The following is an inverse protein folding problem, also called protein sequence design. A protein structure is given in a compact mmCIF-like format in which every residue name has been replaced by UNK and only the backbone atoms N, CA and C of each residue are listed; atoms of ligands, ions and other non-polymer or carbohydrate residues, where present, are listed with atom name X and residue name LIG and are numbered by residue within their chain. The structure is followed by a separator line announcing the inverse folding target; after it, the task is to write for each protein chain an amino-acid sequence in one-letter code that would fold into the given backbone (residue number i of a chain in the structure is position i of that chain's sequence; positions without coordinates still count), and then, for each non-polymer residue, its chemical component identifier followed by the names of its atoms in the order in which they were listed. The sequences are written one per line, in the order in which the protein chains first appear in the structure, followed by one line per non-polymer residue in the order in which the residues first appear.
data_IF_913238369107
#
_entry.id   IF_913238369107
#
_cell.length_a   1.000
_cell.length_b   1.000
_cell.length_c   1.000
_cell.angle_alpha   90.00
_cell.angle_beta   90.00
_cell.angle_gamma   90.00
#
_symmetry.space_group_name_H-M   'P 1'
#
loop_
_entity.id
_entity.type
_entity.pdbx_description
1 polymer ?
#
# COMPACT_ATOMS: atom_id res chain seq x y z
N UNK A 1 -6.51 32.50 12.36
CA UNK A 1 -5.81 31.29 11.12
C UNK A 1 -7.07 30.44 10.99
N UNK A 2 -7.63 30.52 10.03
CA UNK A 2 -8.65 29.70 9.65
C UNK A 2 -8.53 28.34 9.91
N UNK A 3 -9.48 27.10 10.57
CA UNK A 3 -9.26 25.99 11.09
C UNK A 3 -9.08 25.48 9.25
N UNK A 4 -8.28 24.81 8.84
CA UNK A 4 -7.54 24.28 7.91
C UNK A 4 -7.89 23.17 8.46
N UNK A 5 -9.34 22.73 7.46
CA UNK A 5 -10.13 20.98 7.80
C UNK A 5 -9.18 20.50 7.20
N UNK A 6 -8.58 19.42 7.82
CA UNK A 6 -7.38 18.26 7.61
C UNK A 6 -6.20 18.55 8.13
N UNK A 7 -5.75 19.56 8.99
CA UNK A 7 -4.62 19.50 9.41
C UNK A 7 -3.47 18.19 9.90
N UNK A 8 -4.62 17.36 10.58
CA UNK A 8 -3.96 16.03 10.97
C UNK A 8 -3.53 15.09 9.84
N UNK A 9 -3.96 15.17 8.69
CA UNK A 9 -3.42 14.28 7.91
C UNK A 9 -2.12 14.82 7.33
N UNK A 10 -1.34 13.31 6.65
CA UNK A 10 -0.32 13.28 6.33
C UNK A 10 0.13 14.24 5.12
N UNK A 11 0.94 15.05 5.03
CA UNK A 11 1.16 16.21 4.01
C UNK A 11 1.81 16.44 2.89
N UNK A 12 2.64 15.12 3.07
CA UNK A 12 3.83 14.83 2.17
C UNK A 12 3.45 15.04 0.38
N UNK A 13 2.52 14.33 -0.22
CA UNK A 13 1.84 14.98 -0.95
C UNK A 13 1.65 15.69 -1.55
N UNK A 14 1.02 16.97 -0.74
CA UNK A 14 0.53 18.62 -0.86
C UNK A 14 2.16 18.91 -1.27
N UNK A 15 3.07 18.77 -0.41
CA UNK A 15 3.96 19.55 -0.64
C UNK A 15 5.10 19.12 -1.62
N UNK A 16 5.16 18.07 -1.79
CA UNK A 16 5.59 17.55 -3.09
C UNK A 16 4.73 18.42 -4.62
N UNK A 17 4.04 18.44 -4.32
CA UNK A 17 2.61 18.86 -5.19
C UNK A 17 2.97 20.83 -5.38
N UNK A 18 2.79 21.26 -4.16
CA UNK A 18 2.70 22.74 -3.64
C UNK A 18 4.82 22.92 -4.03
N UNK A 19 5.67 22.47 -4.08
CA UNK A 19 6.92 22.60 -4.51
C UNK A 19 6.78 22.79 -6.23
N UNK A 20 6.72 21.35 -6.66
CA UNK A 20 6.22 21.71 -7.92
C UNK A 20 5.23 22.98 -8.48
N UNK A 21 4.71 23.15 -7.79
CA UNK A 21 3.37 24.42 -8.75
C UNK A 21 4.30 25.91 -8.26
N UNK A 22 4.83 25.84 -6.77
CA UNK A 22 5.35 27.46 -6.61
C UNK A 22 6.64 27.92 -7.20
N UNK A 23 7.51 26.54 -7.36
CA UNK A 23 8.97 26.23 -7.71
C UNK A 23 9.36 26.04 -9.26
N UNK A 24 8.40 26.07 -9.79
CA UNK A 24 8.66 25.51 -11.10
C UNK A 24 8.66 26.95 -12.33
N UNK A 25 9.66 26.83 -12.91
CA UNK A 25 10.17 27.70 -13.98
C UNK A 25 8.90 27.95 -14.37
N UNK A 26 7.75 27.00 -14.57
CA UNK A 26 6.44 27.61 -15.71
C UNK A 26 5.35 27.83 -14.41
N UNK A 27 5.59 28.00 -13.62
CA UNK A 27 4.57 28.31 -12.39
C UNK A 27 2.87 27.92 -12.23
N UNK A 28 2.98 26.43 -13.27
CA UNK A 28 2.15 25.98 -13.53
C UNK A 28 1.81 24.49 -12.99
N UNK A 29 -0.08 24.28 -12.22
CA UNK A 29 -0.35 23.52 -11.36
C UNK A 29 -0.06 22.05 -11.45
N UNK A 30 -0.34 22.06 -12.76
CA UNK A 30 0.09 20.80 -13.56
C UNK A 30 1.17 19.78 -13.57
N UNK A 31 2.49 20.83 -13.34
CA UNK A 31 3.46 20.09 -12.98
C UNK A 31 3.56 19.12 -11.60
N UNK A 32 3.19 19.72 -10.50
CA UNK A 32 2.78 18.66 -9.35
C UNK A 32 1.73 17.17 -9.99
N UNK A 33 1.18 17.07 -10.98
CA UNK A 33 0.05 16.25 -11.06
C UNK A 33 0.81 15.29 -12.27
N UNK A 34 1.80 16.06 -12.79
CA UNK A 34 2.98 15.01 -14.06
C UNK A 34 3.89 14.06 -12.97
N UNK A 35 4.36 14.47 -12.09
CA UNK A 35 5.55 13.87 -10.58
C UNK A 35 4.50 12.53 -10.42
N UNK A 36 3.18 12.91 -10.05
CA UNK A 36 2.32 11.94 -9.77
C UNK A 36 2.00 10.87 -10.79
N UNK A 37 1.75 11.06 -11.75
CA UNK A 37 1.78 10.40 -13.13
C UNK A 37 3.40 9.36 -13.34
N UNK A 38 4.44 10.37 -13.01
CA UNK A 38 5.51 10.07 -13.33
C UNK A 38 6.32 8.74 -12.57
N UNK A 39 6.03 9.01 -11.23
CA UNK A 39 5.76 8.47 -9.85
C UNK A 39 5.46 7.28 -10.43
N UNK A 40 4.25 6.76 -10.44
CA UNK A 40 3.17 5.84 -10.66
C UNK A 40 4.04 5.25 -12.52
N UNK A 41 4.15 5.71 -13.11
CA UNK A 41 4.55 4.59 -14.18
C UNK A 41 5.98 4.26 -13.65
N UNK A 42 6.77 4.76 -13.24
CA UNK A 42 8.19 4.31 -12.81
C UNK A 42 7.91 3.20 -12.09
N UNK A 43 7.07 3.13 -10.86
CA UNK A 43 7.14 2.47 -10.14
C UNK A 43 6.39 0.89 -10.71
N UNK A 44 5.57 1.31 -11.60
CA UNK A 44 5.13 -0.20 -11.98
C UNK A 44 5.95 -0.95 -12.81
N UNK A 45 7.09 0.22 -13.42
CA UNK A 45 8.34 -0.33 -14.94
C UNK A 45 9.38 -0.78 -13.95
N UNK A 46 9.65 -0.38 -12.74
CA UNK A 46 10.40 -1.07 -11.37
C UNK A 46 10.17 -2.66 -11.26
N UNK A 47 8.72 -2.91 -11.08
CA UNK A 47 8.19 -4.06 -10.34
C UNK A 47 8.50 -4.97 -11.38
N UNK A 48 7.84 -4.39 -13.06
CA UNK A 48 8.06 -5.26 -14.16
C UNK A 48 9.24 -6.06 -14.28
N UNK A 49 9.82 -5.06 -14.87
CA UNK A 49 11.41 -5.46 -14.85
C UNK A 49 12.53 -6.40 -13.89
N UNK A 50 11.61 -5.86 -12.97
CA UNK A 50 12.79 -6.73 -11.87
C UNK A 50 11.98 -8.19 -11.55
N UNK A 51 10.68 -8.04 -12.22
CA UNK A 51 10.12 -10.13 -11.71
C UNK A 51 10.44 -10.46 -13.18
N UNK A 52 10.42 -9.72 -13.74
CA UNK A 52 10.91 -10.70 -15.70
C UNK A 52 12.23 -10.97 -16.10
N UNK A 53 12.93 -10.00 -15.33
CA UNK A 53 13.97 -9.54 -15.61
C UNK A 53 14.71 -10.11 -17.16
N UNK A 54 13.64 -9.96 -18.38
CA UNK A 54 14.11 -10.44 -20.07
C UNK A 54 14.84 -9.30 -19.90
N UNK A 55 15.95 -9.74 -20.81
CA UNK A 55 17.00 -8.62 -21.49
C UNK A 55 15.98 -8.26 -23.05
N UNK A 56 14.84 -8.57 -23.27
CA UNK A 56 13.95 -7.97 -24.18
C UNK A 56 13.28 -6.58 -23.39
N UNK A 57 13.70 -5.66 -23.37
CA UNK A 57 13.05 -4.48 -22.97
C UNK A 57 12.05 -3.72 -23.49
N UNK A 58 11.52 -4.16 -24.70
CA UNK A 58 10.08 -4.28 -25.47
C UNK A 58 9.46 -4.99 -24.80
N UNK A 59 9.03 -6.22 -24.78
CA UNK A 59 8.75 -7.05 -24.23
C UNK A 59 7.82 -6.31 -22.57
N UNK A 60 9.03 -5.84 -21.72
CA UNK A 60 9.17 -5.27 -20.09
C UNK A 60 8.36 -3.90 -20.19
N UNK A 61 8.35 -3.40 -21.44
CA UNK A 61 7.53 -1.90 -21.74
C UNK A 61 6.22 -1.86 -22.22
N UNK A 62 6.01 -3.20 -22.98
CA UNK A 62 4.60 -3.24 -22.90
C UNK A 62 3.62 -4.09 -22.23
N UNK A 63 4.96 -5.13 -21.47
CA UNK A 63 3.85 -5.56 -20.41
C UNK A 63 3.29 -4.50 -19.22
N UNK A 64 4.26 -3.37 -18.75
CA UNK A 64 4.25 -2.01 -18.24
C UNK A 64 3.23 -1.73 -18.53
N UNK A 65 2.34 -1.05 -19.78
CA UNK A 65 1.96 -0.54 -20.49
C UNK A 65 0.65 -1.07 -20.66
N UNK A 66 0.61 -2.26 -20.09
CA UNK A 66 -0.54 -3.21 -19.93
C UNK A 66 -1.31 -3.08 -18.78
N UNK A 67 -0.29 -3.66 -17.68
CA UNK A 67 -0.38 -2.95 -16.49
C UNK A 67 -1.06 -1.22 -15.96
N UNK A 68 -0.62 -0.55 -16.58
CA UNK A 68 -0.77 0.40 -16.75
C UNK A 68 -2.45 0.76 -16.99
N UNK A 69 -2.79 0.47 -17.98
CA UNK A 69 -4.03 0.57 -18.43
C UNK A 69 -5.18 0.06 -17.63
N UNK A 70 -4.88 -1.59 -17.01
CA UNK A 70 -5.45 -1.42 -16.51
C UNK A 70 -5.53 -1.44 -14.91
N UNK A 71 -4.30 -0.17 -14.29
CA UNK A 71 -4.60 0.08 -13.15
C UNK A 71 -5.14 1.52 -12.80
N UNK A 72 -5.35 2.14 -14.71
CA UNK A 72 -5.43 3.45 -15.04
C UNK A 72 -7.22 3.89 -14.68
N UNK A 73 -7.21 4.94 -13.66
CA UNK A 73 -8.10 5.76 -13.56
C UNK A 73 -8.24 7.28 -13.81
N UNK A 74 -8.73 7.93 -14.10
CA UNK A 74 -9.10 9.04 -14.21
C UNK A 74 -8.87 9.86 -13.47
N UNK A 75 -8.46 9.59 -11.99
CA UNK A 75 -8.44 10.46 -10.56
C UNK A 75 -6.80 10.41 -10.37
N UNK A 76 -5.94 9.86 -11.33
CA UNK A 76 -4.71 9.74 -11.65
C UNK A 76 -4.27 11.45 -11.60
N UNK A 77 -5.04 12.37 -12.55
CA UNK A 77 -4.55 13.53 -12.62
C UNK A 77 -4.83 14.71 -11.59
N UNK A 78 -5.85 14.27 -10.66
CA UNK A 78 -7.02 14.84 -9.71
C UNK A 78 -5.99 15.80 -8.37
N UNK A 79 -4.54 15.02 -8.33
CA UNK A 79 -3.80 15.29 -7.24
C UNK A 79 -4.07 14.06 -6.33
N UNK A 80 -4.58 13.45 -6.04
CA UNK A 80 -5.43 12.14 -5.10
C UNK A 80 -4.06 11.50 -4.29
N UNK A 81 -3.81 11.46 -3.52
CA UNK A 81 -2.71 10.83 -2.75
C UNK A 81 -2.34 9.19 -2.50
N UNK A 82 -3.86 8.64 -2.81
CA UNK A 82 -3.97 7.57 -3.34
C UNK A 82 -2.87 6.83 -4.16
N UNK A 83 -2.53 7.67 -5.32
CA UNK A 83 -1.50 6.98 -6.37
C UNK A 83 -0.33 7.17 -5.71
N UNK A 84 -0.01 7.89 -5.16
CA UNK A 84 1.39 7.96 -4.14
C UNK A 84 1.29 6.87 -3.24
N UNK A 85 0.89 6.56 -2.92
CA UNK A 85 0.55 5.44 -1.44
C UNK A 85 0.48 4.27 -2.51
N UNK A 86 -0.31 3.83 -3.00
CA UNK A 86 -0.32 2.64 -4.21
C UNK A 86 1.40 2.70 -5.41
N UNK A 87 2.09 3.42 -5.99
CA UNK A 87 3.18 4.21 -6.18
C UNK A 87 4.32 3.29 -5.37
N UNK A 88 4.08 3.68 -3.97
CA UNK A 88 5.18 3.20 -3.08
C UNK A 88 4.77 2.12 -2.41
N UNK A 89 3.98 1.49 -2.39
CA UNK A 89 3.68 0.35 -1.56
C UNK A 89 3.95 -0.83 -3.53
N UNK A 90 4.05 -0.79 -4.34
CA UNK A 90 4.07 -1.50 -5.37
C UNK A 90 5.80 -1.21 -5.65
N UNK A 91 6.54 -0.21 -5.17
CA UNK A 91 8.34 -0.14 -4.39
C UNK A 91 8.55 -1.21 -3.77
N UNK A 92 7.45 -1.30 -2.24
CA UNK A 92 7.59 -1.81 -1.19
C UNK A 92 7.46 -3.42 -1.95
N UNK A 93 6.81 -4.07 -2.11
CA UNK A 93 6.70 -4.70 -3.16
C UNK A 93 7.99 -5.68 -3.66
N UNK A 94 8.25 -4.82 -4.73
CA UNK A 94 9.75 -4.83 -5.51
C UNK A 94 10.84 -5.12 -4.74
N UNK A 95 10.98 -4.41 -3.24
CA UNK A 95 12.02 -4.33 -1.91
C UNK A 95 11.73 -5.96 -1.82
N UNK A 96 10.73 -6.18 -1.22
CA UNK A 96 10.43 -7.47 -0.49
C UNK A 96 10.74 -8.63 -1.21
N UNK A 97 10.88 -8.79 -2.80
CA UNK A 97 11.30 -9.60 -3.62
C UNK A 97 12.65 -9.29 -3.82
N UNK A 98 13.32 -8.51 -3.63
CA UNK A 98 14.80 -8.23 -3.95
C UNK A 98 15.36 -8.66 -2.48
N UNK A 99 14.72 -8.33 -1.07
CA UNK A 99 14.93 -8.71 0.16
C UNK A 99 15.01 -10.41 0.19
N UNK A 100 13.89 -10.90 -0.05
CA UNK A 100 14.25 -12.61 -0.57
C UNK A 100 15.65 -13.12 -1.36
N UNK A 101 16.04 -12.38 -2.36
CA UNK A 101 17.12 -13.05 -3.16
C UNK A 101 18.55 -13.12 -2.33
N UNK A 102 18.49 -11.61 -1.57
CA UNK A 102 19.82 -11.86 -0.80
C UNK A 102 19.96 -12.37 0.41
N UNK A 103 20.41 -13.80 -0.01
CA UNK A 103 20.88 -14.63 1.52
C UNK A 103 21.80 -14.11 2.41
N UNK A 104 22.41 -13.47 2.03
CA UNK A 104 23.14 -12.65 3.59
C UNK A 104 22.69 -10.79 3.47
N UNK A 105 21.72 -10.91 4.08
CA UNK A 105 21.14 -9.82 3.84
C UNK A 105 21.89 -8.52 4.77
N UNK A 106 22.23 -7.45 3.94
CA UNK A 106 22.86 -6.26 4.50
C UNK A 106 22.27 -5.41 5.31
N UNK A 107 22.80 -5.40 6.26
CA UNK A 107 21.96 -4.75 7.51
C UNK A 107 21.63 -3.14 6.78
N UNK A 108 22.54 -2.38 6.00
CA UNK A 108 22.55 -1.26 5.50
C UNK A 108 21.85 -1.18 4.11
N UNK A 109 21.64 -2.19 3.95
CA UNK A 109 20.59 -2.40 2.86
C UNK A 109 18.90 -2.45 3.40
N UNK A 110 19.18 -3.04 4.31
CA UNK A 110 17.27 -3.30 5.11
C UNK A 110 17.41 -1.96 6.03
N UNK A 111 18.33 -1.05 6.14
CA UNK A 111 17.77 0.41 6.88
C UNK A 111 17.69 1.12 5.70
N UNK A 112 18.50 1.24 4.41
CA UNK A 112 17.94 2.09 3.54
C UNK A 112 16.40 1.65 2.77
N UNK A 113 15.86 -0.12 2.64
CA UNK A 113 14.28 0.06 2.63
C UNK A 113 13.78 0.52 3.35
N UNK A 114 14.10 0.00 4.78
CA UNK A 114 12.79 1.03 5.77
C UNK A 114 12.82 2.55 5.58
N UNK A 115 14.24 3.03 5.72
CA UNK A 115 13.78 4.56 5.24
C UNK A 115 12.87 5.03 4.18
N UNK A 116 13.12 4.53 3.16
CA UNK A 116 12.24 4.35 1.61
C UNK A 116 10.98 3.99 1.94
N UNK A 117 10.70 3.20 3.01
CA UNK A 117 9.58 2.75 3.02
C UNK A 117 8.56 3.96 4.13
N UNK A 118 9.62 4.59 5.49
CA UNK A 118 8.86 5.37 5.38
C UNK A 118 7.97 6.14 5.37
N UNK A 119 8.33 6.55 3.55
CA UNK A 119 8.17 8.15 3.04
C UNK A 119 6.04 7.17 2.86
N UNK A 120 6.09 6.13 3.26
CA UNK A 120 4.95 5.90 3.22
C UNK A 120 3.99 6.55 4.22
N UNK A 121 4.33 6.54 5.16
CA UNK A 121 3.99 6.90 6.85
C UNK A 121 3.37 8.64 6.47
N UNK A 122 3.78 8.94 5.52
CA UNK A 122 4.17 10.66 5.17
C UNK A 122 2.86 11.23 4.24
N UNK A 123 2.34 10.14 3.49
CA UNK A 123 1.59 10.03 2.36
C UNK A 123 -0.12 9.62 3.16
N UNK A 124 -0.47 9.07 3.81
CA UNK A 124 -1.38 8.61 4.37
C UNK A 124 -1.44 7.82 5.91
N UNK A 125 -2.21 8.63 6.64
CA UNK A 125 -2.58 7.99 8.09
C UNK A 125 -2.55 5.96 7.62
N UNK A 126 -3.11 5.63 7.04
CA UNK A 126 -2.88 4.52 6.80
C UNK A 126 -1.66 3.48 6.62
N UNK A 127 -0.94 4.66 6.08
CA UNK A 127 0.36 4.52 5.08
C UNK A 127 1.36 3.75 6.81
N UNK A 128 0.73 3.86 8.01
CA UNK A 128 1.46 3.34 8.84
C UNK A 128 0.87 1.70 8.92
N UNK A 129 0.30 1.49 9.15
CA UNK A 129 -0.48 0.31 9.33
C UNK A 129 0.65 -0.85 8.18
N UNK A 130 0.62 -0.06 6.72
CA UNK A 130 1.29 -0.69 5.29
C UNK A 130 3.00 -0.99 5.92
N UNK A 131 3.21 0.29 6.07
CA UNK A 131 5.18 0.60 6.66
C UNK A 131 5.16 -0.45 7.98
N UNK A 132 4.39 -0.54 9.01
CA UNK A 132 4.60 -2.13 9.74
C UNK A 132 4.32 -3.26 9.25
N UNK A 133 3.62 -3.64 8.42
CA UNK A 133 3.16 -4.72 7.74
C UNK A 133 4.68 -5.35 7.03
N UNK A 134 4.63 -4.39 6.35
CA UNK A 134 5.95 -4.74 5.49
C UNK A 134 7.27 -4.90 6.05
N UNK A 135 7.60 -4.14 6.82
CA UNK A 135 8.96 -4.56 7.80
C UNK A 135 9.05 -5.55 8.93
N UNK A 136 7.49 -6.11 9.08
CA UNK A 136 7.71 -7.12 9.95
C UNK A 136 7.42 -8.32 9.08
N UNK A 137 6.99 -8.23 8.27
CA UNK A 137 6.69 -9.18 6.88
C UNK A 137 8.25 -9.73 6.67
N UNK A 138 9.12 -8.23 6.13
CA UNK A 138 10.55 -9.05 5.73
C UNK A 138 11.72 -9.17 7.06
N UNK A 139 11.30 -8.76 8.33
CA UNK A 139 12.04 -9.40 9.34
C UNK A 139 11.78 -10.69 9.53
N UNK A 140 10.46 -11.02 9.62
CA UNK A 140 10.26 -12.45 9.50
C UNK A 140 10.88 -13.83 8.32
N UNK A 141 10.74 -13.01 7.42
CA UNK A 141 11.19 -13.82 5.96
C UNK A 141 12.59 -13.76 5.75
N UNK A 142 13.06 -12.57 6.28
CA UNK A 142 14.81 -12.38 6.47
C UNK A 142 15.45 -13.50 6.97
N UNK A 143 17.08 -13.52 6.33
CA UNK A 143 17.38 -14.92 7.33
C UNK A 143 18.60 -13.78 8.27
N UNK A 144 17.89 -13.14 9.27
CA UNK A 144 18.55 -11.93 10.39
C UNK A 144 18.55 -13.29 11.68
N UNK A 145 19.76 -12.99 12.39
CA UNK A 145 20.07 -13.48 13.52
C UNK A 145 18.84 -12.75 14.77
N UNK A 146 19.22 -12.74 15.84
CA UNK A 146 18.35 -12.59 16.89
C UNK A 146 18.52 -10.97 17.01
N UNK A 147 19.49 -10.92 17.41
CA UNK A 147 20.19 -9.44 17.23
C UNK A 147 19.96 -8.55 16.56
N UNK A 148 20.12 -8.62 15.02
CA UNK A 148 19.69 -7.93 14.30
C UNK A 148 18.22 -7.68 14.10
N UNK A 149 17.43 -9.09 14.32
CA UNK A 149 15.55 -8.59 14.35
C UNK A 149 15.54 -7.53 15.39
N UNK A 150 15.85 -7.46 16.11
CA UNK A 150 15.65 -6.73 17.45
C UNK A 150 16.00 -5.17 17.13
N UNK A 151 17.34 -4.87 16.53
CA UNK A 151 18.05 -3.57 16.23
C UNK A 151 16.96 -3.12 15.09
N UNK A 152 15.99 -3.87 14.19
CA UNK A 152 15.31 -3.68 12.94
C UNK A 152 14.06 -3.07 14.07
N UNK A 153 13.73 -3.89 14.81
CA UNK A 153 11.99 -4.00 15.12
C UNK A 153 12.35 -2.33 15.82
N UNK A 154 13.28 -2.32 16.63
CA UNK A 154 13.57 -0.58 17.34
C UNK A 154 13.34 0.02 16.22
N UNK A 155 14.33 0.28 15.23
CA UNK A 155 14.38 1.09 14.36
C UNK A 155 13.05 1.54 13.57
N UNK A 156 12.42 0.53 13.03
CA UNK A 156 11.15 0.21 12.85
C UNK A 156 10.18 0.92 13.95
N UNK A 157 10.11 0.77 14.54
CA UNK A 157 8.91 1.71 15.45
C UNK A 157 10.13 3.20 15.83
N UNK A 158 10.81 3.48 15.97
CA UNK A 158 11.23 4.77 15.86
C UNK A 158 10.71 5.88 15.18
N UNK A 159 10.50 5.67 14.00
CA UNK A 159 10.13 6.51 12.64
C UNK A 159 8.80 6.56 12.86
N UNK A 160 7.64 6.16 13.60
CA UNK A 160 6.56 6.53 13.61
C UNK A 160 6.80 7.31 14.95
N UNK A 161 7.49 6.94 15.90
CA UNK A 161 7.44 8.09 17.16
C UNK A 161 8.30 9.28 16.85
N UNK A 162 9.14 9.01 16.15
CA UNK A 162 9.63 11.04 15.43
C UNK A 162 8.44 11.04 14.58
N UNK A 163 7.81 10.76 13.80
CA UNK A 163 7.10 11.52 13.26
C UNK A 163 5.56 12.08 14.35
N UNK A 164 5.83 11.10 14.74
CA UNK A 164 4.37 11.76 15.98
C UNK A 164 4.94 12.90 16.67
N UNK A 165 6.13 13.22 17.16
CA UNK A 165 6.93 14.23 18.27
C UNK A 165 7.02 15.43 16.92
N UNK A 166 7.30 14.92 15.62
CA UNK A 166 7.78 16.48 14.62
C UNK A 166 6.13 16.63 14.79
N UNK A 167 5.16 16.15 14.40
CA UNK A 167 3.99 16.71 13.71
C UNK A 167 3.27 17.64 15.27
N UNK A 168 3.30 16.49 16.14
CA UNK A 168 2.89 17.03 17.49
C UNK A 168 3.23 18.51 17.95
N UNK A 169 4.88 18.25 18.39
CA UNK A 169 5.59 19.07 18.88
C UNK A 169 6.33 20.52 17.86
N UNK A 170 6.12 19.95 16.87
CA UNK A 170 7.33 21.33 15.35
C UNK A 170 5.82 21.92 14.51
N UNK A 171 5.18 20.59 14.16
CA UNK A 171 4.18 21.34 13.40
C UNK A 171 2.69 21.36 13.86
N UNK A 172 2.65 21.68 15.28
CA UNK A 172 1.18 21.68 16.16
C UNK A 172 0.18 20.89 15.59
N UNK A 173 0.05 20.10 14.43
CA UNK A 173 -0.80 19.18 13.90
C UNK A 173 -0.68 17.79 15.16
N UNK A 174 -1.89 17.50 15.70
CA UNK A 174 -2.29 16.34 16.27
C UNK A 174 -2.09 15.17 15.21
N UNK A 175 -1.18 14.58 15.40
CA UNK A 175 -1.05 13.46 14.31
C UNK A 175 -1.75 11.86 14.44
N UNK A 176 -3.12 11.85 15.43
CA UNK A 176 -3.71 10.69 15.36
C UNK A 176 -5.02 11.61 15.84
N UNK A 177 -6.49 12.02 15.57
CA UNK A 177 -7.55 11.37 15.90
C UNK A 177 -7.83 10.11 15.35
N UNK A 178 -7.46 8.98 16.26
CA UNK A 178 -8.06 7.68 16.02
C UNK A 178 -9.56 7.99 15.96
N UNK A 179 -10.25 8.02 15.06
CA UNK A 179 -11.45 8.02 15.36
C UNK A 179 -12.16 6.63 15.96
N UNK A 180 -11.22 5.54 16.13
CA UNK A 180 -11.34 4.39 16.94
C UNK A 180 -11.18 4.67 17.94
N UNK A 181 -12.82 4.93 18.47
CA UNK A 181 -13.60 4.86 19.80
C UNK A 181 -13.43 3.39 20.22
N UNK A 182 -12.68 3.29 21.26
CA UNK A 182 -12.53 1.84 21.82
C UNK A 182 -13.67 1.27 22.03
N UNK A 183 -14.35 2.45 23.22
CA UNK A 183 -15.81 1.83 23.11
C UNK A 183 -16.60 1.16 22.23
N UNK A 184 -16.85 1.30 20.85
CA UNK A 184 -17.21 1.17 19.74
C UNK A 184 -17.38 -0.39 19.92
N UNK A 185 -15.68 -0.83 19.54
CA UNK A 185 -15.43 -1.99 19.61
C UNK A 185 -16.19 -3.04 20.86
N UNK A 186 -16.00 -3.19 21.89
CA UNK A 186 -16.83 -3.77 22.89
C UNK A 186 -18.46 -3.66 22.56
N UNK A 187 -19.13 -2.58 22.13
CA UNK A 187 -19.97 -2.32 22.08
C UNK A 187 -21.01 -3.24 21.30
N UNK A 188 -20.08 -3.67 19.92
CA UNK A 188 -20.39 -4.28 18.75
C UNK A 188 -20.60 -5.69 19.21
N UNK A 189 -19.51 -6.33 20.27
CA UNK A 189 -20.18 -7.79 20.65
C UNK A 189 -21.00 -8.25 21.21
N UNK A 190 -21.87 -6.91 22.08
CA UNK A 190 -23.13 -6.78 22.83
C UNK A 190 -24.46 -6.93 21.93
N UNK A 191 -24.13 -6.83 20.80
CA UNK A 191 -25.88 -7.51 19.68
C UNK A 191 -25.04 -8.16 18.27
N UNK A 192 -24.90 -9.51 18.43
CA UNK A 192 -24.40 -10.00 17.32
C UNK A 192 -24.59 -10.07 15.95
N UNK A 193 -26.21 -9.87 16.28
CA UNK A 193 -26.80 -9.49 15.18
C UNK A 193 -26.40 -8.11 14.01
N UNK A 194 -26.34 -7.08 14.40
CA UNK A 194 -25.73 -6.04 14.27
C UNK A 194 -24.31 -6.39 13.58
N UNK A 195 -23.23 -7.16 14.69
CA UNK A 195 -21.92 -7.57 14.08
C UNK A 195 -22.31 -8.30 12.44
N UNK A 196 -23.51 -9.14 12.29
CA UNK A 196 -23.06 -10.30 11.68
C UNK A 196 -23.47 -9.34 10.67
N UNK A 197 -24.53 -8.23 10.38
CA UNK A 197 -25.19 -7.40 9.41
C UNK A 197 -23.73 -6.53 9.03
N UNK A 198 -23.16 -5.69 9.58
CA UNK A 198 -22.15 -5.32 9.14
C UNK A 198 -21.12 -6.39 8.29
N UNK A 199 -20.73 -7.63 9.12
CA UNK A 199 -19.62 -8.25 8.58
C UNK A 199 -20.13 -8.95 6.94
N UNK A 200 -21.86 -9.10 6.95
CA UNK A 200 -22.21 -9.51 5.59
C UNK A 200 -22.22 -8.15 4.51
N UNK A 201 -22.38 -7.23 5.19
CA UNK A 201 -22.66 -6.22 4.20
C UNK A 201 -20.99 -5.51 3.85
N UNK A 202 -19.65 -5.36 4.54
CA UNK A 202 -18.82 -5.31 4.08
C UNK A 202 -18.09 -6.44 3.37
N UNK A 203 -18.37 -7.35 3.39
CA UNK A 203 -18.23 -8.65 2.32
C UNK A 203 -18.39 -8.39 0.98
N UNK A 204 -19.97 -7.84 1.08
CA UNK A 204 -20.48 -7.84 -0.31
C UNK A 204 -20.35 -6.85 -1.01
N UNK A 205 -19.70 -5.60 -0.07
CA UNK A 205 -19.24 -4.70 -1.11
C UNK A 205 -17.38 -4.96 -1.58
N UNK A 206 -16.80 -5.39 -0.85
CA UNK A 206 -15.02 -6.36 -0.87
C UNK A 206 -15.51 -7.01 -2.06
N UNK A 207 -16.39 -8.09 -2.35
CA UNK A 207 -16.58 -9.02 -3.12
C UNK A 207 -17.23 -8.02 -5.02
N UNK A 208 -17.79 -7.07 -4.57
CA UNK A 208 -18.86 -5.96 -5.74
C UNK A 208 -17.04 -5.30 -6.31
N UNK A 209 -16.32 -4.51 -5.59
CA UNK A 209 -15.13 -4.13 -5.66
C UNK A 209 -14.22 -5.10 -6.45
N UNK A 210 -14.18 -5.98 -5.84
CA UNK A 210 -13.10 -7.33 -6.98
C UNK A 210 -13.89 -7.76 -8.01
N UNK A 211 -14.70 -8.02 -8.56
CA UNK A 211 -15.87 -8.07 -9.97
C UNK A 211 -15.54 -7.04 -10.65
N UNK A 212 -15.63 -5.57 -10.19
CA UNK A 212 -15.58 -4.03 -10.26
C UNK A 212 -14.57 -3.58 -11.11
N UNK A 213 -13.24 -4.12 -10.61
CA UNK A 213 -11.94 -3.42 -10.71
C UNK A 213 -11.11 -4.59 -11.65
N UNK A 214 -10.56 -4.86 -12.88
CA UNK A 214 -9.88 -5.96 -13.34
C UNK A 214 -9.21 -5.50 -13.19
N UNK A 215 -8.15 -5.04 -12.24
CA UNK A 215 -7.10 -5.23 -11.10
C UNK A 215 -6.65 -6.20 -10.40
N UNK A 216 -8.07 -5.87 -9.16
CA UNK A 216 -8.39 -7.27 -8.52
C UNK A 216 -8.63 -8.55 -8.93
N UNK A 217 -9.70 -8.80 -10.13
CA UNK A 217 -9.85 -10.01 -10.29
C UNK A 217 -8.58 -10.41 -11.38
N UNK A 218 -7.44 -10.02 -11.92
CA UNK A 218 -6.60 -10.18 -12.04
C UNK A 218 -5.27 -10.96 -11.45
N UNK A 219 -4.68 -10.10 -9.94
CA UNK A 219 -4.66 -10.59 -9.21
C UNK A 219 -5.15 -11.31 -8.51
N UNK A 220 -6.14 -12.11 -7.96
CA UNK A 220 -6.81 -13.15 -7.55
C UNK A 220 -6.93 -13.88 -8.12
N UNK A 221 -7.34 -13.90 -9.49
CA UNK A 221 -7.47 -15.18 -10.46
C UNK A 221 -6.12 -15.39 -10.26
N UNK A 222 -4.84 -14.75 -10.99
CA UNK A 222 -3.51 -15.08 -10.83
C UNK A 222 -3.19 -16.29 -9.47
N UNK A 223 -3.49 -15.54 -8.82
CA UNK A 223 -3.16 -16.77 -7.00
C UNK A 223 -3.57 -17.70 -7.30
N UNK A 224 -5.28 -17.71 -7.95
CA UNK A 224 -5.52 -19.62 -7.85
C UNK A 224 -5.16 -20.26 -8.68
N UNK A 225 -4.44 -19.98 -9.82
CA UNK A 225 -3.97 -20.18 -10.92
C UNK A 225 -2.51 -20.95 -10.64
N UNK A 226 -1.94 -20.22 -9.91
CA UNK A 226 -0.46 -20.56 -8.87
C UNK A 226 -0.46 -21.52 -7.80
N UNK A 227 -2.14 -21.31 -7.15
CA UNK A 227 -2.46 -22.43 -6.70
C UNK A 227 -2.11 -23.96 -6.84
N UNK A 228 -2.82 -24.00 -7.81
CA UNK A 228 -3.56 -25.19 -8.68
C UNK A 228 -1.96 -25.80 -9.81
N UNK A 229 -1.21 -24.58 -9.98
CA UNK A 229 -0.56 -25.36 -11.25
C UNK A 229 1.17 -25.56 -10.57
N UNK A 230 1.43 -24.82 -9.16
CA UNK A 230 2.82 -24.56 -9.12
C UNK A 230 2.88 -24.30 -7.45
N UNK A 231 2.54 -25.49 -6.50
CA UNK A 231 2.86 -25.20 -5.22
C UNK A 231 3.98 -24.71 -4.58
N UNK A 232 5.07 -24.96 -5.38
CA UNK A 232 6.23 -24.30 -5.04
C UNK A 232 6.37 -22.94 -5.22
N UNK A 233 5.78 -22.37 -6.21
CA UNK A 233 5.68 -20.57 -6.60
C UNK A 233 5.10 -20.68 -5.02
N UNK A 234 3.75 -20.91 -5.48
CA UNK A 234 2.70 -20.09 -4.34
C UNK A 234 3.37 -20.59 -3.16
N UNK A 235 4.58 -21.18 -2.17
CA UNK A 235 5.18 -21.52 -1.05
C UNK A 235 5.82 -19.60 -1.09
N UNK A 236 6.50 -19.92 -2.23
CA UNK A 236 7.47 -18.72 -2.47
C UNK A 236 6.26 -17.30 -2.47
N UNK A 237 4.88 -16.94 -2.80
CA UNK A 237 4.30 -16.04 -2.36
C UNK A 237 3.66 -15.92 -1.08
N UNK A 238 4.31 -16.57 0.27
CA UNK A 238 3.21 -16.60 1.23
C UNK A 238 3.64 -14.91 2.07
N UNK A 239 5.04 -14.32 1.93
CA UNK A 239 4.87 -13.03 1.96
C UNK A 239 3.62 -12.29 1.63
N UNK A 240 3.83 -12.28 0.42
CA UNK A 240 2.22 -11.54 -0.23
C UNK A 240 1.01 -11.83 0.36
N UNK A 241 0.88 -13.42 0.65
CA UNK A 241 -0.22 -14.00 0.69
C UNK A 241 -0.56 -13.57 2.16
N UNK A 242 0.12 -13.24 2.88
CA UNK A 242 -0.09 -12.58 4.20
C UNK A 242 -0.18 -11.43 4.38
N UNK A 243 0.31 -10.31 3.70
CA UNK A 243 -0.24 -9.52 3.40
C UNK A 243 -1.34 -8.94 3.00
N UNK A 244 -1.90 -9.70 1.91
CA UNK A 244 -3.32 -9.71 1.19
C UNK A 244 -4.27 -9.94 2.55
N UNK A 245 -4.17 -11.20 3.39
CA UNK A 245 -4.97 -11.50 4.72
C UNK A 245 -5.25 -10.67 5.56
N UNK A 246 -4.08 -10.24 6.29
CA UNK A 246 -3.90 -9.09 7.05
C UNK A 246 -4.72 -7.64 6.35
N UNK A 247 -4.14 -7.26 5.00
CA UNK A 247 -4.90 -5.84 4.67
C UNK A 247 -6.33 -6.11 4.81
N UNK A 248 -6.76 -7.23 4.19
CA UNK A 248 -8.45 -7.26 4.11
C UNK A 248 -8.79 -7.37 5.51
N UNK A 249 -8.14 -8.08 6.66
CA UNK A 249 -8.94 -7.92 8.24
C UNK A 249 -8.39 -6.78 8.71
N UNK A 250 -7.92 -5.84 7.81
CA UNK A 250 -7.70 -3.93 8.45
C UNK A 250 -8.83 -3.34 8.12
N UNK A 251 -8.85 -3.47 6.54
CA UNK A 251 -10.67 -3.04 5.78
C UNK A 251 -11.90 -3.78 6.74
N UNK A 252 -11.62 -4.92 7.21
CA UNK A 252 -12.79 -5.24 8.03
C UNK A 252 -13.02 -4.60 9.49
N UNK A 253 -11.28 -4.19 10.82
CA UNK A 253 -11.22 -3.39 11.31
C UNK A 253 -12.01 -2.14 11.40
N UNK A 254 -11.10 -1.17 10.02
CA UNK A 254 -11.80 -0.21 9.85
C UNK A 254 -13.20 0.26 9.84
N UNK A 255 -13.96 -0.59 9.21
CA UNK A 255 -15.34 -0.57 8.81
C UNK A 255 -16.41 -1.13 10.45
N UNK A 256 -15.86 -1.95 10.86
CA UNK A 256 -16.45 -2.59 12.21
C UNK A 256 -16.72 -1.32 12.85
N UNK A 257 -15.64 -0.67 13.06
CA UNK A 257 -15.50 0.38 14.10
C UNK A 257 -15.70 1.91 13.34
N UNK A 258 -16.16 2.39 12.36
CA UNK A 258 -17.04 3.30 11.80
C UNK A 258 -18.07 3.63 12.52
N UNK A 259 -18.37 4.83 13.38
CA UNK A 259 -19.58 5.38 13.75
C UNK A 259 -20.44 5.63 12.74
N UNK A 260 -20.35 5.92 11.74
CA UNK A 260 -20.61 6.52 10.58
C UNK A 260 -21.90 5.22 9.81
N UNK A 261 -22.67 5.52 9.04
CA UNK A 261 -23.71 5.29 8.33
C UNK A 261 -22.70 4.35 7.47
N UNK A 262 -22.06 2.85 8.10
CA UNK A 262 -21.52 1.99 6.80
C UNK A 262 -21.94 1.86 5.40
N UNK A 263 -23.10 1.58 5.09
CA UNK A 263 -23.36 1.51 3.60
C UNK A 263 -23.05 2.53 3.17
N UNK A 264 -23.35 4.11 3.33
CA UNK A 264 -22.79 5.35 2.73
C UNK A 264 -20.99 5.52 2.66
N UNK A 265 -20.68 5.01 3.65
CA UNK A 265 -19.28 5.26 3.45
C UNK A 265 -18.39 3.78 2.88
N UNK A 266 -19.11 2.35 3.00
CA UNK A 266 -18.41 1.58 2.28
C UNK A 266 -18.47 1.94 0.33
N UNK A 267 -19.26 2.72 0.23
CA UNK A 267 -19.96 2.87 -1.45
C UNK A 267 -18.55 4.30 -1.77
N UNK A 268 -18.34 4.76 -1.00
CA UNK A 268 -17.48 6.41 -0.97
C UNK A 268 -16.07 6.03 -0.86
N UNK A 269 -15.87 4.99 0.01
CA UNK A 269 -14.33 4.96 0.71
C UNK A 269 -13.49 3.75 -0.03
N UNK A 270 -14.05 2.52 0.05
CA UNK A 270 -13.63 1.20 0.56
C UNK A 270 -12.92 1.10 -1.35
N UNK A 271 -13.78 2.00 -2.65
CA UNK A 271 -13.39 1.70 -3.82
C UNK A 271 -11.40 2.24 -3.87
N UNK A 272 -11.28 3.66 -3.37
CA UNK A 272 -9.81 4.04 -2.86
C UNK A 272 -9.41 3.13 -2.40
N UNK A 273 -9.59 2.46 -1.00
CA UNK A 273 -8.60 1.67 -0.13
C UNK A 273 -8.23 0.95 -0.79
N UNK A 274 -9.34 -0.21 -1.80
CA UNK A 274 -8.88 -1.31 -2.06
C UNK A 274 -7.68 -0.81 -3.52
N UNK A 275 -8.22 0.02 -4.12
CA UNK A 275 -7.48 0.64 -5.11
C UNK A 275 -5.95 0.49 -4.59
N UNK A 276 -5.61 1.56 -3.54
CA UNK A 276 -4.41 1.93 -3.35
C UNK A 276 -3.07 0.67 -2.90
N UNK A 277 -3.97 -0.46 -2.15
CA UNK A 277 -3.39 -1.41 -2.22
C UNK A 277 -3.43 -2.68 -3.23
N UNK A 278 -4.02 -2.68 -4.10
CA UNK A 278 -3.90 -3.64 -5.31
C UNK A 278 -2.35 -3.74 -6.45
N UNK A 279 -1.98 -2.49 -5.88
CA UNK A 279 -0.06 -2.47 -6.64
C UNK A 279 0.49 -3.27 -5.97
N UNK A 280 0.51 -3.93 -4.55
CA UNK A 280 0.59 -4.82 -4.16
C UNK A 280 1.18 -6.39 -4.91
N UNK A 281 -0.14 -6.73 -4.79
CA UNK A 281 -0.35 -8.10 -5.45
C UNK A 281 -0.42 -8.64 -6.63
N UNK A 282 0.14 -7.03 -7.96
CA UNK A 282 0.32 -7.18 -9.00
C UNK A 282 1.73 -8.32 -9.31
N UNK A 283 2.54 -8.56 -8.17
CA UNK A 283 3.78 -9.33 -8.17
C UNK A 283 2.92 -10.90 -8.36
N UNK A 284 1.61 -11.08 -8.56
CA UNK A 284 1.21 -12.55 -8.82
C UNK A 284 0.91 -12.73 -10.39
N UNK A 285 0.17 -11.65 -11.20
CA UNK A 285 0.30 -11.83 -12.47
C UNK A 285 1.43 -11.92 -12.92
N UNK A 286 2.64 -11.13 -12.56
CA UNK A 286 3.66 -10.55 -13.45
C UNK A 286 4.72 -12.16 -12.85
N UNK A 287 4.54 -12.72 -11.61
CA UNK A 287 5.18 -13.82 -11.39
C UNK A 287 4.84 -15.17 -12.11
N UNK A 288 3.33 -15.36 -12.65
CA UNK A 288 2.53 -16.58 -13.48
C UNK A 288 3.34 -16.33 -15.11
N UNK A 289 3.07 -14.98 -15.15
CA UNK A 289 4.02 -14.29 -16.76
C UNK A 289 5.10 -14.75 -16.54
N UNK A 290 5.91 -14.56 -15.93
CA UNK A 290 7.46 -14.75 -16.22
C UNK A 290 7.97 -16.40 -15.72
N UNK A 291 7.25 -17.25 -15.68
CA UNK A 291 6.98 -18.72 -15.66
C UNK A 291 6.53 -18.98 -16.82
N UNK A 292 5.33 -18.42 -17.80
CA UNK A 292 5.45 -19.23 -19.13
C UNK A 292 6.09 -18.29 -19.98
N UNK A 293 6.43 -17.52 -19.93
CA UNK A 293 7.43 -16.63 -21.23
C UNK A 293 8.84 -16.46 -20.81
N UNK A 294 9.41 -16.84 -19.73
CA UNK A 294 10.82 -17.59 -19.53
C UNK A 294 11.03 -18.84 -19.74
#
# INVERSE_FOLDING_TARGET
MENIRFSEYPHLGSYVWAFFWKNSLLNQEYFGRLFYSFFYVVSIFSLVTHILTNKNIKLNIIISLFVIIITYDIFLFSGYQAYLLFSALVIASRFLLEHRKIRHANLIFFCLIIFILQSIIWFKDEGIFYYILFATVMIFYGSFNIKKKICIILLVFSFPIIQFVIQKFIMGTYAFQAEIIPNSFFEMFKDPKILLYKLFLITKYIFITFVKYNIWFLNLFSLVIIYFVDKKLFKSLMPWIVILVLNIGLIYAIYLHTPYDLKLLLTVTLDRLLFQTSGIYLVFPLVLIKKYFN
#
